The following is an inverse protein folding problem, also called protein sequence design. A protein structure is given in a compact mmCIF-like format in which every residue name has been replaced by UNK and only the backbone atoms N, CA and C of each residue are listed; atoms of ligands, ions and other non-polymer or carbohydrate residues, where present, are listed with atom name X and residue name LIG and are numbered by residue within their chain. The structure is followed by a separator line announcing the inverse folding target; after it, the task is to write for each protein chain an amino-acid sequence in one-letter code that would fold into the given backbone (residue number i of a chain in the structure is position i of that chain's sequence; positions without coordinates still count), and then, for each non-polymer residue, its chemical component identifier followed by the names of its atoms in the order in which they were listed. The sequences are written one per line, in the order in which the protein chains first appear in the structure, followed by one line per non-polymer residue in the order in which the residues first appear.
data_IF_910068745460
#
_entry.id   IF_910068745460
#
_cell.length_a   1.000
_cell.length_b   1.000
_cell.length_c   1.000
_cell.angle_alpha   90.00
_cell.angle_beta   90.00
_cell.angle_gamma   90.00
#
_symmetry.space_group_name_H-M   'P 1'
#
loop_
_entity.id
_entity.type
_entity.pdbx_description
1 polymer ?
#
# COMPACT_ATOMS: atom_id res chain seq x y z
N UNK A 1 17.50 19.55 -17.47
CA UNK A 1 16.86 20.25 -15.96
C UNK A 1 15.31 20.34 -15.98
N UNK A 2 15.09 21.31 -16.85
CA UNK A 2 13.75 21.86 -17.29
C UNK A 2 12.48 20.83 -16.89
N UNK A 3 12.77 19.49 -18.10
CA UNK A 3 11.68 18.76 -18.21
C UNK A 3 11.52 17.76 -16.93
N UNK A 4 12.97 17.44 -16.43
CA UNK A 4 12.30 16.53 -14.96
C UNK A 4 11.72 17.56 -14.43
N UNK A 5 11.64 18.46 -13.51
CA UNK A 5 10.91 19.12 -12.77
C UNK A 5 9.48 19.13 -13.45
N UNK A 6 9.03 18.85 -14.28
CA UNK A 6 7.51 19.08 -14.63
C UNK A 6 7.23 17.54 -14.55
N UNK A 7 8.20 16.70 -13.74
CA UNK A 7 7.25 15.33 -13.10
C UNK A 7 7.33 15.44 -11.75
N UNK A 8 7.66 15.77 -10.84
CA UNK A 8 7.35 16.52 -9.57
C UNK A 8 5.77 16.68 -9.39
N UNK A 9 5.02 18.05 -9.91
CA UNK A 9 4.05 18.49 -9.80
C UNK A 9 3.23 17.22 -9.87
N UNK A 10 3.13 16.17 -10.79
CA UNK A 10 2.88 15.22 -11.63
C UNK A 10 2.52 14.16 -10.22
N UNK A 11 3.49 13.44 -10.37
CA UNK A 11 3.99 12.79 -8.97
C UNK A 11 3.02 12.75 -7.82
N UNK A 12 2.86 14.34 -7.13
CA UNK A 12 2.46 15.04 -5.94
C UNK A 12 0.94 15.12 -6.17
N UNK A 13 0.41 14.93 -7.14
CA UNK A 13 -1.07 15.21 -7.67
C UNK A 13 -1.51 13.92 -7.69
N UNK A 14 -0.88 12.63 -8.40
CA UNK A 14 -0.94 11.62 -8.37
C UNK A 14 -0.87 10.96 -6.84
N UNK A 15 -0.35 11.54 -5.76
CA UNK A 15 0.03 11.52 -4.47
C UNK A 15 -1.17 11.92 -3.38
N UNK A 16 -1.41 13.12 -3.20
CA UNK A 16 -2.60 13.52 -2.65
C UNK A 16 -3.71 13.02 -3.10
N UNK A 17 -4.26 12.81 -4.40
CA UNK A 17 -5.26 11.89 -5.08
C UNK A 17 -5.72 10.30 -4.30
N UNK A 18 -4.11 9.75 -4.16
CA UNK A 18 -4.39 8.49 -3.32
C UNK A 18 -4.76 8.51 -2.63
N UNK A 19 -3.65 9.44 -1.54
CA UNK A 19 -4.06 9.56 -0.13
C UNK A 19 -5.52 10.42 0.07
N UNK A 20 -6.32 11.30 -0.66
CA UNK A 20 -7.19 11.43 -0.34
C UNK A 20 -8.33 10.29 -0.82
N UNK A 21 -8.17 8.91 -1.81
CA UNK A 21 -9.00 8.02 -1.66
C UNK A 21 -8.80 7.00 -0.68
N UNK A 22 -7.78 7.34 0.15
CA UNK A 22 -7.33 6.06 1.34
C UNK A 22 -8.33 6.92 2.12
N UNK A 23 -8.46 8.20 2.61
CA UNK A 23 -9.06 8.45 3.37
C UNK A 23 -10.68 8.22 3.42
N UNK A 24 -11.55 8.89 2.06
CA UNK A 24 -11.99 8.23 1.97
C UNK A 24 -12.82 6.99 1.92
N UNK A 25 -12.03 5.96 1.35
CA UNK A 25 -11.97 4.68 1.80
C UNK A 25 -12.68 4.42 2.67
N UNK A 26 -11.44 4.76 4.12
CA UNK A 26 -11.71 4.15 5.18
C UNK A 26 -13.45 5.20 6.12
N UNK A 27 -14.02 6.22 5.58
CA UNK A 27 -15.26 6.32 5.15
C UNK A 27 -16.10 5.92 4.62
N UNK A 28 -16.15 4.96 3.49
CA UNK A 28 -16.69 4.38 2.49
C UNK A 28 -16.51 3.05 3.50
N UNK A 29 -15.83 2.27 4.32
CA UNK A 29 -16.02 1.07 4.67
C UNK A 29 -16.50 0.58 5.67
N UNK A 30 -15.88 1.99 6.67
CA UNK A 30 -15.67 1.75 7.96
C UNK A 30 -16.85 3.16 9.15
N UNK A 31 -16.58 4.15 7.92
CA UNK A 31 -17.94 5.10 9.21
C UNK A 31 -18.89 4.72 8.91
N UNK A 32 -19.47 4.47 7.34
CA UNK A 32 -21.05 4.48 7.03
C UNK A 32 -21.27 3.11 7.77
N UNK A 33 -20.85 2.23 7.48
CA UNK A 33 -21.80 1.31 8.20
C UNK A 33 -21.48 1.15 9.69
N UNK A 34 -20.74 2.15 10.58
CA UNK A 34 -20.91 2.05 12.23
C UNK A 34 -21.38 3.35 12.09
N UNK A 35 -22.06 4.31 11.72
CA UNK A 35 -22.55 5.68 12.14
C UNK A 35 -23.74 5.87 11.34
N UNK A 36 -23.59 5.40 10.27
CA UNK A 36 -24.96 5.48 9.08
C UNK A 36 -26.42 5.03 9.61
N UNK A 37 -26.69 4.63 11.16
CA UNK A 37 -27.84 4.76 11.76
C UNK A 37 -28.83 3.08 11.10
N UNK A 38 -29.24 3.01 12.27
CA UNK A 38 -30.25 1.60 12.08
C UNK A 38 -31.11 2.19 10.98
N UNK A 39 -31.37 1.82 9.77
CA UNK A 39 -33.12 2.30 8.87
C UNK A 39 -33.82 1.65 10.05
N UNK A 40 -34.54 3.00 10.33
CA UNK A 40 -36.11 2.18 10.94
C UNK A 40 -36.74 1.61 9.77
N UNK A 41 -36.73 0.12 9.69
CA UNK A 41 -37.64 -0.85 8.85
C UNK A 41 -38.23 -1.59 10.08
N UNK A 42 -39.39 -0.78 10.12
CA UNK A 42 -40.63 -1.02 10.70
C UNK A 42 -41.15 -2.14 9.94
N UNK A 43 -41.37 -3.50 10.07
CA UNK A 43 -42.18 -4.31 9.36
C UNK A 43 -41.44 -5.99 9.29
N UNK A 44 -42.67 -7.02 9.70
CA UNK A 44 -42.40 -8.08 9.72
C UNK A 44 -41.91 -8.54 8.10
N UNK A 45 -40.94 -9.13 8.42
CA UNK A 45 -39.94 -10.91 7.44
C UNK A 45 -38.65 -10.10 7.25
N UNK A 46 -37.64 -10.37 8.06
CA UNK A 46 -36.47 -10.53 7.52
C UNK A 46 -36.35 -12.06 7.29
N UNK A 47 -37.66 -12.73 7.12
CA UNK A 47 -37.58 -13.85 6.22
C UNK A 47 -38.29 -13.71 4.90
N UNK A 48 -38.55 -12.45 4.42
CA UNK A 48 -38.62 -12.63 2.54
C UNK A 48 -37.24 -12.72 1.89
N UNK A 49 -37.58 -14.57 1.69
CA UNK A 49 -36.31 -14.98 1.70
C UNK A 49 -35.23 -14.82 0.56
N UNK A 50 -34.34 -15.16 0.68
CA UNK A 50 -33.70 -14.76 -0.18
C UNK A 50 -33.27 -14.98 -1.76
N UNK A 51 -34.75 -15.92 -2.20
CA UNK A 51 -35.35 -16.21 -2.81
C UNK A 51 -36.33 -15.33 -3.82
N UNK A 52 -36.83 -14.86 -2.89
CA UNK A 52 -38.26 -13.43 -3.47
C UNK A 52 -37.06 -12.22 -4.05
N UNK A 53 -35.56 -11.79 -3.56
CA UNK A 53 -34.98 -11.14 -3.35
C UNK A 53 -33.67 -11.39 -4.40
N UNK A 54 -33.75 -12.60 -5.27
CA UNK A 54 -33.14 -12.95 -6.62
C UNK A 54 -34.17 -12.59 -7.02
N UNK A 55 -35.17 -12.79 -7.18
CA UNK A 55 -36.59 -12.63 -8.04
C UNK A 55 -36.92 -10.62 -8.19
N UNK A 56 -36.47 -10.33 -7.27
CA UNK A 56 -36.14 -8.90 -7.14
C UNK A 56 -35.62 -7.96 -8.13
N UNK A 57 -36.42 -7.29 -9.19
CA UNK A 57 -35.48 -6.12 -10.14
C UNK A 57 -35.19 -5.19 -9.62
N UNK A 58 -35.60 -4.70 -8.53
CA UNK A 58 -35.42 -3.64 -7.44
C UNK A 58 -33.87 -3.69 -6.67
N UNK A 59 -33.36 -4.99 -6.03
CA UNK A 59 -32.23 -5.25 -5.55
C UNK A 59 -31.33 -6.01 -6.51
N UNK A 60 -31.94 -6.56 -7.95
CA UNK A 60 -30.70 -7.10 -8.98
C UNK A 60 -29.99 -5.72 -9.40
N UNK A 61 -31.06 -4.78 -9.66
CA UNK A 61 -30.35 -3.88 -10.92
C UNK A 61 -29.10 -3.25 -9.94
N UNK A 62 -29.30 -2.93 -8.73
CA UNK A 62 -28.10 -1.81 -8.01
C UNK A 62 -26.94 -3.15 -7.92
N UNK A 63 -27.35 -4.41 -7.12
CA UNK A 63 -26.81 -5.36 -7.00
C UNK A 63 -25.58 -5.50 -8.61
N UNK A 64 -26.00 -5.77 -9.79
CA UNK A 64 -25.48 -5.65 -10.99
C UNK A 64 -24.80 -4.53 -11.43
N UNK A 65 -25.06 -3.50 -10.82
CA UNK A 65 -24.16 -2.12 -10.84
C UNK A 65 -22.85 -1.91 -10.17
N UNK A 66 -23.21 -2.33 -8.79
CA UNK A 66 -22.33 -1.97 -7.65
C UNK A 66 -21.05 -3.57 -7.84
N UNK A 67 -21.51 -5.11 -8.59
CA UNK A 67 -20.57 -5.57 -9.10
C UNK A 67 -19.69 -5.15 -10.44
N UNK A 68 -20.45 -4.25 -11.11
CA UNK A 68 -19.99 -4.22 -12.48
C UNK A 68 -18.40 -3.40 -12.44
N UNK A 69 -18.90 -2.30 -10.90
CA UNK A 69 -17.89 -0.97 -10.30
C UNK A 69 -16.48 -1.91 -9.78
N UNK A 70 -17.10 -3.20 -8.98
CA UNK A 70 -16.34 -4.06 -8.64
C UNK A 70 -14.90 -4.70 -9.80
N UNK A 71 -15.86 -5.54 -10.57
CA UNK A 71 -15.43 -5.42 -11.53
C UNK A 71 -14.04 -4.61 -12.29
N UNK A 72 -14.81 -3.13 -12.86
CA UNK A 72 -13.91 -2.32 -13.49
C UNK A 72 -12.64 -2.34 -12.54
N UNK A 73 -12.82 -2.21 -11.13
CA UNK A 73 -11.66 -1.83 -10.06
C UNK A 73 -10.36 -2.98 -10.37
N UNK A 74 -10.92 -4.18 -9.73
CA UNK A 74 -10.29 -5.62 -9.97
C UNK A 74 -9.62 -5.58 -11.55
N UNK A 75 -10.34 -5.72 -11.99
CA UNK A 75 -9.73 -5.45 -13.87
C UNK A 75 -9.03 -4.81 -13.95
N UNK A 76 -9.03 -3.36 -13.69
CA UNK A 76 -8.35 -2.50 -14.25
C UNK A 76 -6.72 -2.53 -12.99
N UNK A 77 -7.10 -2.95 -11.99
CA UNK A 77 -6.03 -2.49 -10.90
C UNK A 77 -4.63 -4.07 -11.30
N UNK A 78 -5.48 -5.49 -11.87
CA UNK A 78 -4.40 -6.51 -12.11
C UNK A 78 -4.64 -6.36 -13.33
N UNK A 79 -5.35 -5.30 -14.36
CA UNK A 79 -4.40 -5.46 -16.06
C UNK A 79 -2.89 -4.47 -15.57
N UNK A 80 -3.39 -3.35 -15.10
CA UNK A 80 -2.18 -2.73 -14.69
C UNK A 80 -0.58 -3.46 -13.51
N UNK A 81 -1.23 -4.62 -13.55
CA UNK A 81 0.09 -5.59 -12.65
C UNK A 81 0.23 -6.68 -13.20
N UNK A 82 0.48 -5.92 -14.51
CA UNK A 82 0.97 -7.43 -15.86
C UNK A 82 1.96 -6.98 -16.39
N UNK A 83 2.95 -7.73 -16.32
CA UNK A 83 4.07 -7.72 -16.57
C UNK A 83 4.00 -6.50 -18.22
N UNK A 84 3.22 -7.24 -19.08
CA UNK A 84 3.29 -6.40 -20.53
C UNK A 84 2.81 -5.03 -20.13
N UNK A 85 1.64 -4.73 -19.44
CA UNK A 85 1.27 -3.62 -19.21
C UNK A 85 2.35 -2.62 -18.43
N UNK A 86 2.89 -3.08 -17.82
CA UNK A 86 4.47 -2.53 -16.72
C UNK A 86 5.02 -1.97 -17.56
N UNK A 87 6.08 -3.05 -18.76
CA UNK A 87 6.78 -2.70 -19.84
C UNK A 87 6.19 -1.59 -20.61
N UNK A 88 4.92 -1.75 -20.94
CA UNK A 88 4.43 -0.43 -21.46
C UNK A 88 4.52 0.99 -21.36
N UNK A 89 3.63 0.75 -19.83
CA UNK A 89 3.67 1.58 -18.86
C UNK A 89 5.70 2.60 -19.22
N UNK A 90 6.00 1.51 -18.37
CA UNK A 90 7.65 2.15 -18.25
C UNK A 90 8.06 2.69 -19.71
N UNK A 91 8.14 1.81 -20.94
CA UNK A 91 8.69 2.67 -22.24
C UNK A 91 8.03 4.06 -22.23
N UNK A 92 6.97 4.47 -21.73
CA UNK A 92 6.39 5.28 -22.35
C UNK A 92 6.30 6.81 -21.30
N UNK A 93 6.36 6.01 -19.76
CA UNK A 93 5.83 7.08 -18.73
C UNK A 93 7.19 7.46 -18.38
N UNK A 94 8.41 6.12 -18.28
CA UNK A 94 9.46 5.99 -17.68
C UNK A 94 9.69 6.07 -16.11
N UNK A 95 9.66 7.12 -15.10
CA UNK A 95 9.85 7.31 -13.92
C UNK A 95 8.58 7.15 -12.93
N UNK A 96 7.77 8.08 -14.08
CA UNK A 96 6.32 7.83 -13.74
C UNK A 96 5.13 6.75 -14.02
N UNK A 97 5.84 5.91 -14.38
CA UNK A 97 4.77 4.67 -14.18
C UNK A 97 3.99 3.99 -12.77
N UNK A 98 4.70 3.91 -11.64
CA UNK A 98 4.23 4.12 -10.52
C UNK A 98 3.25 4.85 -10.47
N UNK A 99 3.35 5.96 -10.03
CA UNK A 99 2.50 7.23 -10.25
C UNK A 99 1.11 7.22 -10.74
N UNK A 100 1.23 6.57 -11.84
CA UNK A 100 0.35 6.67 -13.57
C UNK A 100 -0.64 5.10 -12.81
N UNK A 101 -0.15 4.24 -12.43
CA UNK A 101 -0.51 3.27 -11.77
C UNK A 101 -0.96 3.18 -10.60
N UNK A 102 -0.56 4.20 -9.66
CA UNK A 102 -1.43 4.91 -8.14
C UNK A 102 -2.39 5.45 -8.47
N UNK A 103 -2.75 6.47 -9.51
CA UNK A 103 -3.25 7.27 -9.73
C UNK A 103 -4.34 6.79 -10.30
N UNK A 104 -4.36 5.61 -11.75
CA UNK A 104 -5.65 5.04 -12.61
C UNK A 104 -6.19 4.28 -11.38
N UNK A 105 -5.87 3.34 -10.26
CA UNK A 105 -5.96 2.83 -9.45
C UNK A 105 -6.92 3.66 -8.19
N UNK A 106 -6.38 4.60 -7.85
CA UNK A 106 -7.46 5.69 -6.90
C UNK A 106 -8.50 6.23 -7.52
N UNK A 107 -8.62 6.74 -8.90
CA UNK A 107 -9.54 6.99 -9.74
C UNK A 107 -10.70 5.87 -10.02
N UNK A 108 -10.12 4.33 -10.36
CA UNK A 108 -11.18 3.41 -10.15
C UNK A 108 -11.71 3.23 -8.79
N UNK A 109 -10.85 3.09 -8.24
CA UNK A 109 -11.46 3.19 -6.35
C UNK A 109 -12.74 4.02 -6.20
N UNK A 110 -12.15 5.43 -6.27
CA UNK A 110 -13.20 6.72 -6.50
C UNK A 110 -14.28 6.37 -7.07
N UNK A 111 -14.11 5.87 -8.24
CA UNK A 111 -15.72 5.46 -8.60
C UNK A 111 -16.30 4.31 -8.16
N UNK A 112 -15.96 3.35 -7.97
CA UNK A 112 -16.49 2.63 -6.57
C UNK A 112 -17.36 3.41 -5.62
N UNK A 113 -16.59 4.35 -4.61
CA UNK A 113 -17.21 4.41 -3.38
C UNK A 113 -18.29 5.60 -3.87
N UNK A 114 -18.21 6.33 -4.85
CA UNK A 114 -18.60 7.50 -5.46
C UNK A 114 -20.16 7.05 -5.91
N UNK A 115 -20.22 5.81 -6.84
CA UNK A 115 -21.51 5.33 -7.71
C UNK A 115 -21.98 4.23 -6.85
N UNK A 116 -21.08 3.72 -5.83
CA UNK A 116 -22.05 2.71 -5.28
C UNK A 116 -23.48 3.05 -4.95
N UNK A 117 -24.08 1.60 -5.27
CA UNK A 117 -25.64 2.13 -4.79
C UNK A 117 -26.13 1.27 -4.05
N UNK A 118 -26.25 1.30 -2.52
CA UNK A 118 -26.57 1.12 -1.98
C UNK A 118 -28.42 0.38 -1.46
N UNK A 119 -28.67 -1.07 -0.87
CA UNK A 119 -29.72 -2.04 -1.52
C UNK A 119 -30.52 -2.07 0.01
N UNK A 120 -31.27 -0.89 0.68
CA UNK A 120 -31.58 -1.03 1.99
C UNK A 120 -32.95 -1.59 2.23
N UNK A 121 -33.92 -2.45 0.77
CA UNK A 121 -34.48 -3.43 0.85
C UNK A 121 -34.10 -4.35 0.46
N UNK A 122 -32.76 -5.08 0.87
CA UNK A 122 -32.13 -6.41 0.09
C UNK A 122 -32.28 -6.90 1.75
N UNK A 123 -32.13 -8.67 1.63
CA UNK A 123 -32.07 -9.28 2.59
C UNK A 123 -31.07 -9.18 3.50
N UNK A 124 -30.85 -8.45 4.91
CA UNK A 124 -29.47 -8.70 5.72
C UNK A 124 -29.12 -10.21 5.94
N UNK A 125 -27.97 -10.48 6.19
CA UNK A 125 -27.42 -11.18 6.63
C UNK A 125 -27.61 -11.97 8.01
N UNK A 126 -27.16 -10.59 8.40
CA UNK A 126 -27.55 -10.31 10.10
C UNK A 126 -27.44 -8.93 10.81
N UNK A 127 -28.27 -9.28 11.93
CA UNK A 127 -28.38 -7.51 12.61
C UNK A 127 -28.07 -7.99 14.18
N UNK A 128 -27.48 -6.72 14.67
CA UNK A 128 -27.82 -6.84 15.88
C UNK A 128 -28.98 -6.51 16.80
N UNK A 129 -30.04 -6.63 16.40
CA UNK A 129 -31.44 -5.86 17.29
C UNK A 129 -31.58 -5.91 18.99
N UNK A 130 -31.59 -7.38 19.38
CA UNK A 130 -31.35 -7.42 20.53
C UNK A 130 -30.60 -6.93 21.86
N UNK A 131 -31.62 -6.08 22.66
CA UNK A 131 -30.30 -5.94 23.86
C UNK A 131 -29.93 -7.00 24.45
N UNK A 132 -28.68 -6.93 25.34
CA UNK A 132 -28.00 -6.09 25.35
C UNK A 132 -26.91 -5.83 23.78
N UNK A 133 -26.91 -6.47 22.66
CA UNK A 133 -26.34 -6.88 21.91
C UNK A 133 -26.23 -5.68 21.10
N UNK A 134 -27.38 -4.96 20.71
CA UNK A 134 -27.53 -3.69 20.13
C UNK A 134 -26.96 -2.77 20.25
N UNK A 135 -26.30 -2.46 21.67
CA UNK A 135 -25.03 -1.47 21.87
C UNK A 135 -23.58 -2.30 21.75
N UNK A 136 -23.32 -3.24 22.17
CA UNK A 136 -22.45 -3.90 23.10
C UNK A 136 -21.38 -4.65 21.07
N UNK A 137 -21.95 -4.71 20.32
CA UNK A 137 -21.91 -5.27 18.76
C UNK A 137 -21.26 -4.24 18.00
N UNK A 138 -21.45 -2.72 17.61
CA UNK A 138 -21.23 -2.02 17.37
C UNK A 138 -20.37 -1.26 18.21
N UNK A 139 -20.22 -1.24 19.15
CA UNK A 139 -18.77 -0.62 19.87
C UNK A 139 -17.62 -1.98 19.62
N UNK A 140 -17.82 -3.15 19.58
CA UNK A 140 -16.71 -4.01 19.22
C UNK A 140 -16.29 -3.90 17.81
N UNK A 141 -17.08 -3.79 17.58
CA UNK A 141 -16.75 -3.56 15.94
C UNK A 141 -16.11 -2.55 14.78
N UNK A 142 -16.91 -1.21 15.77
CA UNK A 142 -15.91 0.04 15.97
C UNK A 142 -14.44 0.02 16.53
N UNK A 143 -14.20 -0.48 17.66
CA UNK A 143 -13.15 -0.68 18.33
C UNK A 143 -12.01 -1.68 17.60
N UNK A 144 -12.86 -2.79 16.66
CA UNK A 144 -12.07 -3.98 15.93
C UNK A 144 -11.59 -2.83 14.44
N UNK A 145 -12.27 -2.04 13.80
CA UNK A 145 -12.24 -0.91 13.24
C UNK A 145 -10.99 -0.40 13.52
N UNK A 146 -10.86 0.42 14.13
CA UNK A 146 -10.00 1.40 14.49
C UNK A 146 -8.43 0.88 14.91
N UNK A 147 -8.53 -0.27 15.35
CA UNK A 147 -7.03 -1.16 15.34
C UNK A 147 -6.46 -1.55 13.85
N UNK A 148 -7.64 -1.95 13.36
CA UNK A 148 -7.19 -2.48 11.60
C UNK A 148 -6.32 -1.22 11.03
N UNK A 149 -7.64 -0.25 11.07
CA UNK A 149 -6.99 1.26 10.81
C UNK A 149 -5.78 1.58 10.81
N UNK A 150 -5.12 1.50 12.32
CA UNK A 150 -4.17 1.66 13.14
C UNK A 150 -2.99 0.83 12.20
N UNK A 151 -3.03 -0.52 12.00
CA UNK A 151 -2.26 -1.17 11.85
C UNK A 151 -2.04 -1.19 10.21
N UNK A 152 -3.10 -0.89 9.19
CA UNK A 152 -2.92 -0.72 8.26
C UNK A 152 -1.69 0.40 7.87
N UNK A 153 -2.04 1.28 8.45
CA UNK A 153 -1.62 2.74 8.70
C UNK A 153 -0.02 2.30 9.12
N UNK A 154 0.44 1.90 9.60
CA UNK A 154 1.91 1.31 10.18
C UNK A 154 2.35 0.66 9.44
N UNK A 155 1.42 -0.27 9.04
CA UNK A 155 2.09 -0.95 7.80
C UNK A 155 2.73 -0.11 6.65
N UNK A 156 1.65 0.94 6.21
CA UNK A 156 2.05 1.52 5.05
C UNK A 156 3.47 2.44 5.60
N UNK A 157 3.50 3.06 6.58
CA UNK A 157 5.08 3.70 7.14
C UNK A 157 5.76 2.77 6.87
N UNK A 158 5.87 1.48 7.42
CA UNK A 158 7.06 1.00 7.60
C UNK A 158 7.53 0.60 6.07
N UNK A 159 6.50 0.59 5.02
CA UNK A 159 6.73 0.00 3.51
C UNK A 159 7.29 1.31 2.59
N UNK A 160 7.52 2.18 3.32
CA UNK A 160 8.05 3.75 2.53
C UNK A 160 6.47 4.11 1.97
N UNK A 161 5.62 4.48 2.32
CA UNK A 161 4.33 5.25 1.76
C UNK A 161 4.97 6.14 0.59
N UNK A 162 5.85 7.16 0.62
CA UNK A 162 6.10 7.79 -0.61
C UNK A 162 7.24 6.89 -2.04
N UNK A 163 7.28 5.71 -1.32
CA UNK A 163 7.57 4.70 -2.53
C UNK A 163 6.85 4.16 -3.04
N UNK A 164 6.27 3.62 -2.32
CA UNK A 164 4.50 3.12 -2.62
C UNK A 164 3.86 3.74 -3.62
N UNK A 165 3.93 5.02 -3.28
CA UNK A 165 3.07 6.19 -4.71
C UNK A 165 3.83 6.73 -5.36
N UNK A 166 5.17 6.49 -5.57
CA UNK A 166 6.10 6.33 -6.87
C UNK A 166 6.67 7.70 -6.52
N UNK A 167 6.32 8.77 -5.48
CA UNK A 167 6.81 9.53 -5.18
C UNK A 167 8.34 9.54 -5.05
N UNK A 168 8.98 8.81 -4.66
CA UNK A 168 10.51 8.60 -4.47
C UNK A 168 11.43 8.32 -5.32
N UNK A 169 10.53 7.75 -6.76
CA UNK A 169 11.13 7.31 -7.91
C UNK A 169 11.60 8.73 -8.89
N UNK A 170 10.67 9.48 -8.86
CA UNK A 170 10.74 10.99 -9.05
C UNK A 170 11.44 11.86 -8.94
N UNK A 171 11.68 11.75 -7.10
CA UNK A 171 12.65 13.12 -6.54
C UNK A 171 13.72 11.95 -6.59
N UNK A 172 14.47 10.99 -7.01
CA UNK A 172 15.60 10.22 -7.06
C UNK A 172 16.09 10.70 -8.65
N UNK A 173 15.21 10.43 -9.43
CA UNK A 173 15.28 10.64 -10.84
C UNK A 173 16.11 12.31 -10.81
N UNK A 174 14.88 13.01 -10.50
CA UNK A 174 15.03 14.87 -10.49
C UNK A 174 16.39 15.16 -9.78
N UNK A 175 17.17 13.87 -8.81
CA UNK A 175 18.26 14.67 -8.14
C UNK A 175 19.95 14.29 -8.53
N UNK A 176 19.30 12.84 -9.58
CA UNK A 176 20.64 12.11 -10.18
C UNK A 176 20.97 11.11 -9.56
N UNK A 177 20.02 10.37 -8.57
CA UNK A 177 20.73 9.87 -7.52
C UNK A 177 20.46 8.28 -7.80
N UNK A 178 20.05 7.77 -8.97
CA UNK A 178 19.73 6.73 -9.41
C UNK A 178 18.89 5.94 -9.12
N UNK A 179 18.19 4.73 -9.46
CA UNK A 179 16.99 3.86 -9.25
C UNK A 179 16.88 3.50 -8.17
N UNK A 180 15.85 4.32 -6.76
CA UNK A 180 15.99 3.57 -5.50
C UNK A 180 15.67 2.04 -5.21
N UNK A 181 14.92 1.52 -6.09
CA UNK A 181 15.04 0.29 -6.42
C UNK A 181 16.29 -1.15 -6.42
N UNK A 182 16.99 -0.32 -7.43
CA UNK A 182 18.50 -1.25 -6.98
C UNK A 182 19.39 -1.19 -5.37
N UNK A 183 18.40 -0.46 -4.72
CA UNK A 183 19.62 -0.25 -3.30
C UNK A 183 18.90 -1.70 -2.19
N UNK A 184 17.88 -2.09 -2.58
CA UNK A 184 17.18 -3.03 -1.85
C UNK A 184 17.93 -4.65 -2.26
N UNK A 185 17.79 -5.22 -1.30
CA UNK A 185 18.56 -6.54 -1.51
C UNK A 185 17.44 -7.56 -1.85
N UNK A 186 18.45 -8.26 -3.00
CA UNK A 186 17.19 -9.71 -3.28
C UNK A 186 16.48 -10.44 -2.84
N UNK A 187 16.56 -10.62 -1.65
CA UNK A 187 15.86 -11.54 -0.79
C UNK A 187 14.71 -10.66 0.09
N UNK A 188 14.84 -9.38 -0.23
CA UNK A 188 13.62 -8.04 0.48
C UNK A 188 12.97 -8.26 -0.77
N UNK A 189 13.68 -7.90 -2.04
CA UNK A 189 12.64 -7.71 -3.53
C UNK A 189 11.81 -9.00 -3.59
N UNK A 190 12.51 -10.52 -3.48
CA UNK A 190 11.63 -11.58 -3.13
C UNK A 190 10.51 -11.93 -2.70
N UNK A 191 11.00 -10.88 -0.89
CA UNK A 191 9.88 -11.58 -0.23
C UNK A 191 8.57 -10.54 0.21
N UNK A 192 8.95 -8.99 -1.20
CA UNK A 192 7.99 -8.06 -1.27
C UNK A 192 6.85 -8.22 -2.87
N UNK A 193 8.11 -9.66 -3.80
CA UNK A 193 7.08 -9.75 -4.76
C UNK A 193 5.82 -11.05 -4.46
N UNK A 194 6.94 -11.45 -3.88
CA UNK A 194 5.24 -12.40 -2.30
C UNK A 194 4.17 -12.16 -1.58
N UNK A 195 4.92 -11.30 -0.83
CA UNK A 195 3.71 -10.54 -0.07
C UNK A 195 3.04 -9.31 -0.92
N UNK A 196 2.07 -9.59 -1.46
CA UNK A 196 1.68 -8.56 -2.61
C UNK A 196 0.40 -7.75 -1.75
N UNK A 197 0.01 -8.51 -0.65
CA UNK A 197 -0.79 -7.84 0.02
C UNK A 197 -0.43 -8.05 1.64
N UNK A 198 0.50 -6.93 2.45
CA UNK A 198 0.37 -7.40 3.63
C UNK A 198 -0.40 -6.79 4.77
N UNK A 199 -1.56 -6.46 4.06
CA UNK A 199 -2.69 -5.67 4.70
C UNK A 199 -3.94 -6.48 4.61
N UNK A 200 -4.06 -7.48 4.02
CA UNK A 200 -5.24 -8.45 4.11
C UNK A 200 -6.00 -8.90 4.85
N UNK A 201 -5.31 -8.90 6.01
CA UNK A 201 -5.84 -10.08 7.25
C UNK A 201 -6.96 -8.64 7.90
N UNK A 202 -6.09 -7.06 8.22
CA UNK A 202 -6.58 -5.94 8.79
C UNK A 202 -7.74 -5.09 7.51
N UNK A 203 -7.81 -5.51 6.36
CA UNK A 203 -8.96 -5.01 5.45
C UNK A 203 -10.07 -6.05 5.59
N UNK A 204 -9.65 -7.71 5.35
CA UNK A 204 -10.61 -8.42 5.61
C UNK A 204 -11.70 -8.27 6.76
N UNK A 205 -10.97 -7.98 7.86
CA UNK A 205 -11.37 -7.78 9.29
C UNK A 205 -12.76 -6.32 8.91
N UNK A 206 -12.12 -5.46 8.48
CA UNK A 206 -12.61 -4.07 8.04
C UNK A 206 -13.87 -4.27 7.22
N UNK A 207 -13.82 -5.13 6.01
CA UNK A 207 -14.94 -5.59 5.38
C UNK A 207 -16.06 -6.35 5.80
N UNK A 208 -15.50 -7.54 6.63
CA UNK A 208 -16.50 -8.33 7.10
C UNK A 208 -16.79 -7.87 8.88
N UNK A 209 -16.63 -6.95 9.49
CA UNK A 209 -16.81 -7.14 11.10
C UNK A 209 -17.33 -5.78 10.98
N UNK A 210 -18.71 -5.97 10.68
CA UNK A 210 -19.87 -4.77 10.56
C UNK A 210 -21.40 -5.03 11.29
N UNK A 211 -21.83 -4.06 11.95
CA UNK A 211 -22.98 -4.25 13.09
C UNK A 211 -24.34 -4.86 12.16
N UNK A 212 -24.23 -4.41 11.14
CA UNK A 212 -25.35 -4.98 10.21
C UNK A 212 -25.06 -5.27 8.67
N UNK A 213 -24.87 -6.59 8.65
CA UNK A 213 -24.64 -6.88 6.76
C UNK A 213 -25.33 -7.18 5.88
N UNK A 214 -25.86 -6.35 5.30
CA UNK A 214 -26.78 -5.88 3.89
C UNK A 214 -26.03 -6.40 2.78
N UNK A 215 -26.97 -6.75 1.76
CA UNK A 215 -26.64 -7.37 0.73
C UNK A 215 -25.38 -6.98 -0.23
N UNK A 216 -25.73 -5.56 -0.73
CA UNK A 216 -24.59 -4.83 -0.95
C UNK A 216 -22.70 -4.82 -0.32
N UNK A 217 -22.97 -4.48 0.89
CA UNK A 217 -21.91 -5.02 1.73
C UNK A 217 -21.05 -6.40 2.10
N UNK A 218 -21.98 -7.31 1.57
CA UNK A 218 -22.15 -8.93 1.58
C UNK A 218 -20.83 -9.45 0.16
N UNK A 219 -21.64 -8.23 -0.58
CA UNK A 219 -21.04 -8.39 -2.29
C UNK A 219 -19.81 -7.80 -1.99
N UNK A 220 -19.58 -6.82 -1.92
CA UNK A 220 -18.49 -6.27 -1.62
C UNK A 220 -17.40 -6.95 -0.74
N UNK A 221 -17.80 -7.92 -0.12
CA UNK A 221 -17.06 -8.08 1.01
C UNK A 221 -16.44 -9.75 0.42
N UNK A 222 -16.96 -10.15 -0.08
CA UNK A 222 -17.38 -11.53 -0.46
C UNK A 222 -15.93 -11.34 -1.85
N UNK A 223 -16.39 -10.49 -2.34
CA UNK A 223 -16.01 -10.17 -3.85
C UNK A 223 -14.06 -9.96 -3.66
N UNK A 224 -13.83 -9.11 -2.55
CA UNK A 224 -12.78 -8.47 -2.13
C UNK A 224 -12.32 -9.61 -1.77
N UNK A 225 -12.62 -10.32 -0.62
CA UNK A 225 -11.83 -11.24 -0.24
C UNK A 225 -11.66 -12.92 -1.77
N UNK A 226 -12.54 -13.06 -2.23
CA UNK A 226 -11.76 -13.72 -3.16
C UNK A 226 -10.71 -12.74 -4.08
N UNK A 227 -10.64 -11.71 -4.49
CA UNK A 227 -9.73 -11.23 -5.00
C UNK A 227 -8.26 -11.21 -4.35
N UNK A 228 -8.37 -10.43 -2.65
CA UNK A 228 -7.41 -10.78 -1.77
C UNK A 228 -6.88 -12.71 -1.93
N UNK A 229 -7.69 -13.68 -1.28
CA UNK A 229 -7.17 -14.77 -1.77
C UNK A 229 -6.43 -15.04 -2.82
N UNK A 230 -7.14 -14.93 -4.00
CA UNK A 230 -6.24 -15.42 -5.02
C UNK A 230 -4.83 -14.46 -5.45
N UNK A 231 -4.97 -13.40 -4.63
CA UNK A 231 -3.63 -12.44 -4.82
C UNK A 231 -2.53 -13.04 -4.30
N UNK A 232 -2.76 -13.91 -2.93
CA UNK A 232 -1.80 -14.34 -1.83
C UNK A 232 -0.99 -15.74 -2.32
N UNK A 233 0.28 -15.60 -2.13
CA UNK A 233 1.10 -16.75 -2.95
C UNK A 233 2.03 -16.62 -2.00
N UNK A 234 2.28 -16.66 -0.73
CA UNK A 234 3.56 -16.66 -0.42
C UNK A 234 4.16 -18.32 -0.01
N UNK A 235 5.18 -18.31 -0.30
CA UNK A 235 6.26 -19.66 -0.42
C UNK A 235 6.70 -19.96 1.06
N UNK A 236 6.91 -21.07 1.28
CA UNK A 236 8.12 -21.31 2.13
C UNK A 236 9.54 -20.94 2.24
N UNK A 237 10.11 -20.53 1.44
CA UNK A 237 10.84 -19.88 1.29
C UNK A 237 11.11 -18.03 1.81
N UNK A 238 9.69 -17.99 1.27
CA UNK A 238 9.39 -15.99 1.95
C UNK A 238 9.38 -16.44 3.68
N UNK A 239 8.67 -17.49 4.06
CA UNK A 239 8.10 -17.36 5.87
C UNK A 239 9.33 -17.65 6.34
N UNK A 240 10.35 -18.09 6.08
CA UNK A 240 11.74 -18.37 6.38
C UNK A 240 12.73 -17.17 6.82
N UNK A 241 12.57 -16.35 5.54
CA UNK A 241 13.50 -15.01 5.20
C UNK A 241 12.37 -14.32 6.51
N UNK A 242 11.31 -13.87 6.37
CA UNK A 242 10.60 -13.23 7.79
C UNK A 242 10.54 -13.79 9.30
N UNK A 243 10.87 -15.23 9.51
CA UNK A 243 11.60 -15.36 10.67
C UNK A 243 12.77 -14.62 11.28
N UNK A 244 13.64 -15.12 10.12
CA UNK A 244 14.67 -14.67 10.50
C UNK A 244 15.19 -13.50 10.59
N UNK A 245 14.34 -12.50 9.89
CA UNK A 245 14.14 -10.49 10.20
C UNK A 245 14.06 -10.25 11.42
N UNK A 246 12.79 -10.95 11.78
CA UNK A 246 11.68 -10.94 12.88
C UNK A 246 12.96 -11.34 14.24
N UNK A 247 13.31 -13.06 14.34
CA UNK A 247 14.58 -13.28 15.10
C UNK A 247 15.62 -12.31 15.43
N UNK A 248 16.21 -11.44 14.58
CA UNK A 248 17.89 -10.66 14.61
C UNK A 248 16.88 -9.46 15.42
N UNK A 249 15.57 -8.55 15.06
CA UNK A 249 15.36 -8.05 15.51
C UNK A 249 14.45 -8.08 16.88
N UNK A 250 14.15 -9.33 17.59
CA UNK A 250 13.91 -9.69 18.57
C UNK A 250 15.36 -9.99 19.37
N UNK A 251 16.70 -10.54 19.10
CA UNK A 251 17.54 -10.29 19.39
C UNK A 251 18.07 -8.86 19.46
N UNK A 252 17.89 -7.98 18.89
CA UNK A 252 18.41 -6.74 19.24
C UNK A 252 17.81 -5.74 19.84
N UNK A 253 16.56 -6.54 20.44
CA UNK A 253 16.01 -5.64 21.51
C UNK A 253 15.03 -6.34 22.59
N UNK A 254 16.11 -7.55 22.76
CA UNK A 254 16.51 -8.53 24.02
C UNK A 254 18.03 -7.92 24.32
N UNK A 255 19.30 -7.55 23.87
CA UNK A 255 20.06 -7.01 24.26
C UNK A 255 19.97 -6.31 25.37
N UNK A 256 20.48 -6.49 26.60
CA UNK A 256 20.09 -5.63 27.68
C UNK A 256 21.17 -4.42 26.80
N UNK A 257 20.63 -3.06 26.97
CA UNK A 257 20.89 -2.16 26.44
C UNK A 257 22.30 -1.45 27.29
N UNK A 258 23.29 -2.41 27.32
CA UNK A 258 24.55 -1.48 28.21
C UNK A 258 24.63 0.24 27.88
N UNK A 259 24.49 1.07 29.35
CA UNK A 259 23.91 2.26 29.27
C UNK A 259 25.07 3.06 28.20
N UNK A 260 25.21 3.99 28.04
CA UNK A 260 25.58 5.21 27.40
C UNK A 260 26.52 5.49 28.17
N UNK A 261 27.71 5.13 26.94
CA UNK A 261 29.21 5.98 27.18
C UNK A 261 28.88 6.81 26.61
N UNK A 262 29.59 7.83 27.49
CA UNK A 262 29.43 9.70 27.04
C UNK A 262 30.26 9.84 25.38
N UNK A 263 29.70 9.64 24.72
CA UNK A 263 30.86 9.92 23.98
C UNK A 263 29.59 11.26 22.94
N UNK A 264 30.65 12.90 22.92
CA UNK A 264 29.84 13.84 22.46
C UNK A 264 29.49 14.40 21.03
N UNK A 265 28.59 14.90 21.58
CA UNK A 265 27.85 15.77 19.65
C UNK A 265 28.15 14.42 18.49
N UNK A 266 27.07 14.04 18.55
CA UNK A 266 26.18 13.39 17.48
C UNK A 266 24.98 13.96 16.87
N UNK A 267 24.42 14.93 15.78
CA UNK A 267 23.65 15.70 15.44
C UNK A 267 21.96 14.93 15.15
N UNK A 268 20.98 15.49 15.56
CA UNK A 268 19.71 14.57 15.67
C UNK A 268 19.40 13.65 14.17
N UNK A 269 18.47 12.78 14.70
CA UNK A 269 17.96 11.93 13.96
C UNK A 269 17.07 12.32 12.69
N UNK A 270 16.59 11.88 11.84
CA UNK A 270 15.66 12.09 10.45
C UNK A 270 14.05 12.30 11.30
N UNK A 271 13.56 12.10 12.41
CA UNK A 271 12.67 12.57 13.05
C UNK A 271 12.47 14.25 13.55
N UNK A 272 13.80 15.14 13.15
CA UNK A 272 13.67 15.99 13.64
C UNK A 272 13.39 17.59 12.49
N UNK A 273 14.05 16.36 11.21
CA UNK A 273 13.57 17.21 10.09
C UNK A 273 12.31 17.32 9.35
N UNK A 274 11.19 15.95 9.58
CA UNK A 274 9.88 16.59 9.44
C UNK A 274 9.34 17.50 9.99
N UNK A 275 9.39 17.99 11.39
CA UNK A 275 8.83 18.91 12.42
C UNK A 275 9.04 20.32 11.86
N UNK A 276 10.10 20.26 11.09
CA UNK A 276 10.53 21.63 10.93
C UNK A 276 9.66 22.83 9.16
N UNK A 277 9.36 21.13 8.76
CA UNK A 277 8.12 21.31 7.27
C UNK A 277 6.69 21.94 7.94
N UNK A 278 6.37 21.95 9.01
CA UNK A 278 5.10 21.95 9.09
C UNK A 278 4.13 22.86 10.37
N UNK A 279 5.66 23.88 10.52
CA UNK A 279 5.27 25.02 11.50
C UNK A 279 6.22 26.64 10.55
N UNK A 280 5.30 27.35 9.94
CA UNK A 280 6.08 28.08 9.04
C UNK A 280 6.52 29.16 10.40
N UNK A 281 7.80 29.69 10.23
CA UNK A 281 8.16 30.88 11.27
C UNK A 281 7.56 32.03 11.08
N UNK A 282 6.93 32.14 12.52
CA UNK A 282 5.97 33.22 12.43
C UNK A 282 6.68 34.67 12.94
N UNK A 283 6.60 35.54 12.47
CA UNK A 283 7.01 36.33 11.98
C UNK A 283 7.33 37.71 13.06
N UNK A 284 8.32 37.83 13.73
CA UNK A 284 9.61 38.56 14.67
C UNK A 284 10.71 38.67 13.99
N UNK A 285 10.36 40.53 13.90
CA UNK A 285 11.09 41.08 13.54
C UNK A 285 12.41 41.65 14.13
N UNK A 286 13.49 41.16 14.11
CA UNK A 286 14.48 42.80 14.81
C UNK A 286 16.24 41.89 13.91
N UNK A 287 16.78 43.54 13.58
CA UNK A 287 17.39 43.91 12.31
C UNK A 287 19.30 43.20 12.78
N UNK A 288 20.22 43.48 12.62
CA UNK A 288 21.29 43.71 12.72
C UNK A 288 22.03 43.74 11.46
N UNK A 289 22.74 44.49 10.73
CA UNK A 289 24.07 45.50 10.19
C UNK A 289 24.52 44.22 9.37
N UNK A 290 24.92 44.62 8.14
CA UNK A 290 26.34 44.14 7.55
C UNK A 290 27.13 43.78 8.12
N UNK A 291 28.39 42.96 7.55
CA UNK A 291 29.30 43.34 6.96
C UNK A 291 29.69 42.29 5.90
N UNK A 292 30.85 42.50 5.38
CA UNK A 292 31.33 42.02 3.92
C UNK A 292 32.33 41.40 3.81
N UNK A 293 32.79 40.27 4.15
CA UNK A 293 34.03 39.51 3.22
C UNK A 293 33.70 37.95 2.97
N UNK A 294 34.48 37.03 1.61
CA UNK A 294 34.50 35.89 1.51
C UNK A 294 35.68 35.52 2.29
N UNK A 295 35.68 34.18 2.83
CA UNK A 295 36.72 33.46 3.04
C UNK A 295 36.34 31.63 2.18
N UNK A 296 37.84 31.51 1.37
CA UNK A 296 37.46 30.45 1.26
C UNK A 296 38.14 28.98 1.81
N UNK A 297 37.25 27.67 1.85
CA UNK A 297 37.98 26.60 2.46
C UNK A 297 38.26 25.48 1.69
N UNK A 298 39.59 25.22 1.52
CA UNK A 298 40.08 24.49 0.63
C UNK A 298 39.49 23.08 0.99
N UNK A 299 40.25 22.11 -0.11
CA UNK A 299 40.04 20.68 -0.04
C UNK A 299 41.14 19.87 0.55
N UNK A 300 41.08 19.31 1.44
CA UNK A 300 42.14 18.30 1.69
C UNK A 300 41.57 17.81 2.83
N UNK A 301 42.12 16.26 3.44
CA UNK A 301 42.33 15.35 4.21
C UNK A 301 40.98 15.22 4.78
N UNK A 302 40.24 13.80 4.68
CA UNK A 302 40.41 12.40 5.48
C UNK A 302 40.18 11.39 4.57
N UNK A 303 41.26 10.61 5.02
CA UNK A 303 41.41 9.17 3.63
C UNK A 303 40.80 8.12 4.47
N UNK A 304 40.60 7.28 3.22
CA UNK A 304 39.97 6.01 3.48
C UNK A 304 40.88 4.72 4.33
N UNK A 305 40.11 3.76 4.41
CA UNK A 305 40.84 2.36 4.89
C UNK A 305 40.13 2.04 6.06
N UNK A 306 39.64 0.87 6.15
CA UNK A 306 40.02 -0.59 5.61
C UNK A 306 38.73 -1.52 5.27
N UNK A 307 39.31 -1.80 4.07
CA UNK A 307 38.55 -3.41 3.46
C UNK A 307 39.06 -4.47 4.13
N UNK A 308 38.20 -5.47 4.14
CA UNK A 308 38.60 -7.12 4.90
C UNK A 308 37.74 -8.03 4.09
N UNK A 309 37.90 -7.86 2.05
CA UNK A 309 39.07 -8.25 1.95
C UNK A 309 38.35 -10.00 0.90
N UNK A 310 37.81 -10.32 0.09
CA UNK A 310 37.36 -11.75 -0.35
C UNK A 310 38.61 -12.64 -0.58
N UNK A 311 38.23 -13.78 -0.92
CA UNK A 311 39.25 -14.24 -2.16
C UNK A 311 38.42 -15.71 -2.58
N UNK A 312 38.96 -15.65 -4.05
CA UNK A 312 38.56 -16.26 -4.85
C UNK A 312 38.89 -17.59 -5.34
N UNK A 313 38.27 -18.70 -6.10
CA UNK A 313 39.11 -18.87 -7.20
C UNK A 313 38.26 -20.17 -8.08
N UNK A 314 38.63 -20.07 -9.42
CA UNK A 314 37.84 -21.13 -10.59
C UNK A 314 36.85 -21.38 -10.91
N UNK A 315 36.30 -21.24 -12.46
CA UNK A 315 36.45 -20.51 -13.68
C UNK A 315 35.63 -20.70 -14.65
N UNK A 316 34.98 -20.41 -15.89
CA UNK A 316 34.60 -20.86 -16.99
C UNK A 316 32.94 -21.71 -16.80
N UNK A 317 32.78 -20.85 -17.91
CA UNK A 317 32.07 -21.38 -18.79
C UNK A 317 31.41 -20.25 -19.79
N UNK A 318 31.70 -19.16 -20.71
CA UNK A 318 30.84 -18.63 -21.56
C UNK A 318 30.97 -19.07 -22.90
N UNK A 319 29.40 -19.50 -23.70
CA UNK A 319 29.45 -19.11 -24.97
C UNK A 319 27.60 -19.05 -25.12
N UNK A 320 27.03 -18.38 -25.68
CA UNK A 320 25.95 -18.58 -26.61
C UNK A 320 25.70 -19.72 -27.65
N UNK A 321 24.41 -20.63 -27.96
CA UNK A 321 23.93 -21.03 -29.03
C UNK A 321 22.49 -20.99 -29.43
N UNK A 322 21.80 -20.08 -29.87
CA UNK A 322 21.12 -20.82 -30.78
C UNK A 322 20.65 -21.89 -31.58
N UNK A 323 19.78 -22.36 -31.69
CA UNK A 323 18.90 -23.13 -32.15
C UNK A 323 19.38 -24.50 -33.10
N UNK A 324 18.44 -25.10 -32.83
CA UNK A 324 17.85 -26.26 -33.84
C UNK A 324 18.39 -27.91 -33.23
N UNK A 325 17.07 -28.54 -32.55
CA UNK A 325 17.52 -30.03 -33.28
C UNK A 325 16.59 -30.27 -34.26
N UNK A 326 17.17 -30.71 -35.43
CA UNK A 326 16.38 -31.41 -36.17
C UNK A 326 16.97 -32.98 -36.58
N UNK A 327 15.91 -33.94 -36.33
CA UNK A 327 15.93 -35.56 -36.65
C UNK A 327 17.08 -36.10 -37.08
N UNK A 328 17.05 -37.23 -36.70
CA UNK A 328 17.24 -38.54 -36.79
C UNK A 328 18.78 -38.99 -37.56
N UNK A 329 18.89 -40.49 -38.38
CA UNK A 329 18.42 -41.58 -37.10
C UNK A 329 19.16 -42.57 -37.25
N UNK A 330 19.02 -44.58 -37.27
CA UNK A 330 19.70 -45.57 -37.33
C UNK A 330 20.61 -46.46 -36.24
N UNK A 331 19.81 -47.31 -35.99
CA UNK A 331 19.73 -48.81 -35.69
C UNK A 331 20.94 -49.23 -36.17
N UNK A 332 20.89 -50.82 -35.54
CA UNK A 332 20.37 -52.03 -35.93
C UNK A 332 19.58 -52.56 -34.76
#
# INVERSE_FOLDING_TARGET
MAPALLLIPVALASFILAFGTGVEFVRFTSLRPLLGGIPELGGPDARQGWLAAVQDRSILVPLAWDLGLLLLFVGQHSLMATETVKAWMSRYFGVLQRSLYVACTALALQLVMRYWEPVPRGPVLWEARAEPWATWVPLLCFVLHVISWLLIFSILLVFDYAELMGLKQVYYHVLGLGEPLALKSPRALRLFSHLRHPVCVELLTVLWVVPTLGTDRLLLALLLTLYLGLAHGLDQQDLRYLRAQLQRKLHLLSRPQEGPRPHPHLAPSFFTFVFSFLCPPSSHSFPLSLSSAPVPISVSHLSPLYFLSPHPQFHLWASGASLSCSLAPALP
#
